data_IF_015196757402
#
_entry.id   IF_015196757402
#
_cell.length_a   1.000
_cell.length_b   1.000
_cell.length_c   1.000
_cell.angle_alpha   90.00
_cell.angle_beta   90.00
_cell.angle_gamma   90.00
#
_symmetry.space_group_name_H-M   'P 1'
#
loop_
_entity.id
_entity.type
_entity.pdbx_description
1 polymer ?
#
# COMPACT_ATOMS: atom_id res chain seq x y z
N UNK A 1 -48.58 -30.37 33.02
CA UNK A 1 -48.39 -28.77 32.35
C UNK A 1 -47.07 -29.19 32.11
N UNK A 2 -46.21 -29.82 31.50
CA UNK A 2 -44.76 -29.73 31.96
C UNK A 2 -43.77 -29.41 30.17
N UNK A 3 -44.51 -30.47 29.01
CA UNK A 3 -44.14 -30.23 27.71
C UNK A 3 -44.40 -29.12 26.84
N UNK A 4 -45.30 -28.07 27.07
CA UNK A 4 -45.83 -27.40 26.39
C UNK A 4 -44.32 -25.82 26.44
N UNK A 5 -43.71 -26.11 27.51
CA UNK A 5 -42.72 -25.12 28.20
C UNK A 5 -41.60 -25.38 27.90
N UNK A 6 -41.18 -26.52 27.34
CA UNK A 6 -40.11 -27.16 27.20
C UNK A 6 -39.57 -26.87 25.56
N UNK A 7 -40.95 -27.23 24.96
CA UNK A 7 -41.07 -26.61 23.34
C UNK A 7 -41.02 -25.10 22.95
N UNK A 8 -41.28 -24.15 24.12
CA UNK A 8 -41.44 -22.88 23.90
C UNK A 8 -39.79 -22.65 24.33
N UNK A 9 -39.17 -23.31 25.01
CA UNK A 9 -37.83 -23.21 25.34
C UNK A 9 -36.68 -23.31 24.45
N UNK A 10 -36.79 -24.64 23.35
CA UNK A 10 -35.96 -24.82 22.30
C UNK A 10 -36.43 -24.23 21.21
N UNK A 11 -37.53 -23.46 20.88
CA UNK A 11 -37.74 -22.83 20.18
C UNK A 11 -37.03 -21.04 20.25
N UNK A 12 -37.00 -21.06 21.05
CA UNK A 12 -36.30 -19.88 21.87
C UNK A 12 -34.34 -18.98 21.44
N UNK A 13 -33.96 -20.75 21.50
CA UNK A 13 -32.93 -20.81 21.34
C UNK A 13 -31.95 -20.61 20.08
N UNK A 14 -33.01 -20.93 18.52
CA UNK A 14 -32.97 -20.95 17.09
C UNK A 14 -32.21 -19.89 16.78
N UNK A 15 -32.56 -18.37 17.39
CA UNK A 15 -32.60 -17.21 16.84
C UNK A 15 -31.42 -16.33 17.02
N UNK A 16 -30.84 -16.90 17.61
CA UNK A 16 -28.83 -16.24 18.15
C UNK A 16 -28.13 -16.31 16.71
N UNK A 17 -28.44 -16.99 15.80
CA UNK A 17 -27.75 -17.11 14.73
C UNK A 17 -27.68 -15.97 13.89
N UNK A 18 -28.01 -14.74 13.67
CA UNK A 18 -27.98 -13.74 13.07
C UNK A 18 -26.70 -12.60 13.61
N UNK A 19 -25.97 -13.26 13.96
CA UNK A 19 -24.34 -12.51 14.15
C UNK A 19 -23.96 -12.67 12.35
N UNK A 20 -24.01 -11.50 11.59
CA UNK A 20 -23.72 -10.93 10.57
C UNK A 20 -22.39 -10.28 10.95
N UNK A 21 -21.59 -11.26 11.73
CA UNK A 21 -20.24 -10.71 11.32
C UNK A 21 -19.82 -11.27 10.43
N UNK A 22 -19.64 -9.36 9.50
CA UNK A 22 -19.00 -8.99 8.23
C UNK A 22 -18.02 -9.30 8.79
N UNK A 23 -17.08 -10.08 8.98
CA UNK A 23 -15.26 -10.12 9.35
C UNK A 23 -14.86 -9.18 7.97
N UNK A 24 -15.08 -7.94 8.21
CA UNK A 24 -13.69 -7.01 7.60
C UNK A 24 -13.17 -8.12 6.58
N UNK A 25 -13.26 -7.22 5.55
CA UNK A 25 -12.01 -8.17 4.40
C UNK A 25 -11.20 -7.18 4.75
N UNK A 26 -9.38 -7.34 5.12
CA UNK A 26 -8.78 -7.17 4.61
C UNK A 26 -7.80 -7.31 3.27
N UNK A 27 -8.19 -6.16 2.49
CA UNK A 27 -7.59 -5.76 1.52
C UNK A 27 -5.57 -5.94 1.16
N UNK A 28 -5.06 -6.84 0.45
CA UNK A 28 -3.84 -6.77 0.17
C UNK A 28 -3.37 -6.52 -1.46
N UNK A 29 -2.50 -6.97 -1.80
CA UNK A 29 -1.93 -6.82 -3.27
C UNK A 29 -2.79 -7.50 -3.98
N UNK A 30 -2.64 -8.52 -3.54
CA UNK A 30 -3.49 -9.40 -4.48
C UNK A 30 -4.80 -9.24 -4.38
N UNK A 31 -5.51 -8.94 -3.62
CA UNK A 31 -7.48 -8.29 -4.05
C UNK A 31 -7.48 -7.36 -4.92
N UNK A 32 -5.78 -6.31 -4.92
CA UNK A 32 -6.27 -5.06 -5.68
C UNK A 32 -5.65 -5.51 -7.20
N UNK A 33 -5.04 -6.36 -7.35
CA UNK A 33 -4.44 -7.21 -8.54
C UNK A 33 -5.45 -7.90 -9.35
N UNK A 34 -6.33 -8.93 -8.44
CA UNK A 34 -7.49 -9.20 -8.91
C UNK A 34 -8.73 -8.50 -9.22
N UNK A 35 -9.02 -7.48 -8.54
CA UNK A 35 -10.35 -6.62 -9.04
C UNK A 35 -9.47 -5.81 -10.41
N UNK A 36 -8.29 -5.55 -10.45
CA UNK A 36 -7.41 -4.74 -11.61
C UNK A 36 -7.35 -5.43 -12.58
N UNK A 37 -7.43 -6.85 -13.10
CA UNK A 37 -7.54 -7.94 -13.82
C UNK A 37 -8.73 -7.91 -14.26
N UNK A 38 -9.81 -7.99 -13.24
CA UNK A 38 -11.00 -8.83 -12.95
C UNK A 38 -11.75 -6.84 -14.32
N UNK A 39 -11.09 -5.87 -14.49
CA UNK A 39 -11.37 -4.84 -14.74
C UNK A 39 -12.38 -4.07 -14.32
N UNK A 40 -12.40 -3.97 -13.09
CA UNK A 40 -13.34 -2.95 -11.92
C UNK A 40 -12.34 -1.86 -12.15
N UNK A 41 -13.17 -0.81 -11.90
CA UNK A 41 -12.68 0.66 -12.73
C UNK A 41 -12.07 0.76 -11.51
N UNK A 42 -10.85 1.76 -12.12
CA UNK A 42 -9.95 2.34 -11.04
C UNK A 42 -10.66 3.17 -10.00
N UNK A 43 -11.62 3.85 -10.46
CA UNK A 43 -12.53 4.30 -9.46
C UNK A 43 -12.96 4.05 -8.01
N UNK A 44 -13.84 2.44 -8.41
CA UNK A 44 -14.39 1.42 -7.82
C UNK A 44 -13.39 1.20 -6.91
N UNK A 45 -12.38 0.54 -7.39
CA UNK A 45 -11.02 0.14 -6.49
C UNK A 45 -10.73 0.84 -5.42
N UNK A 46 -9.99 2.15 -5.96
CA UNK A 46 -9.94 3.57 -4.70
C UNK A 46 -11.29 3.32 -3.43
N UNK A 47 -12.18 3.69 -4.01
CA UNK A 47 -13.23 3.53 -3.41
C UNK A 47 -13.28 2.62 -2.01
N UNK A 48 -13.13 1.07 -2.89
CA UNK A 48 -12.75 0.21 -2.07
C UNK A 48 -12.07 0.05 -1.44
N UNK A 49 -10.55 1.02 -1.34
CA UNK A 49 -9.31 0.50 -0.68
C UNK A 49 -9.68 1.94 0.40
N UNK A 50 -10.13 2.91 0.33
CA UNK A 50 -10.91 3.88 1.11
C UNK A 50 -11.64 3.68 2.26
N UNK A 51 -12.35 2.81 1.87
CA UNK A 51 -13.55 1.85 2.67
C UNK A 51 -12.77 0.80 3.45
N UNK A 52 -11.94 -0.09 2.87
CA UNK A 52 -11.53 -0.93 3.81
C UNK A 52 -10.69 -0.94 4.94
N UNK A 53 -10.19 -1.94 5.47
CA UNK A 53 -8.63 -2.03 6.08
C UNK A 53 -8.16 -2.98 4.88
N UNK A 54 -5.99 -2.09 4.91
CA UNK A 54 -5.39 -2.39 3.77
C UNK A 54 -4.23 -3.58 4.70
N UNK A 55 -3.56 -4.18 4.12
CA UNK A 55 -2.50 -4.89 4.29
C UNK A 55 -1.51 -4.98 3.57
N UNK A 56 -1.37 -3.78 2.62
CA UNK A 56 -0.48 -3.13 1.54
C UNK A 56 0.60 -4.19 1.90
N UNK A 57 1.54 -4.09 1.07
CA UNK A 57 3.13 -4.48 0.51
C UNK A 57 3.36 -3.46 -0.32
N UNK A 58 3.82 -2.49 0.38
CA UNK A 58 4.15 -0.97 -0.21
C UNK A 58 5.85 -1.11 -0.53
N UNK A 59 6.19 -2.06 -0.15
CA UNK A 59 7.90 -2.34 -0.10
C UNK A 59 8.08 -1.96 -1.94
N UNK A 60 9.87 -1.99 -1.73
CA UNK A 60 10.41 -2.02 -2.94
C UNK A 60 10.09 -3.35 -3.82
N UNK A 61 10.74 -4.08 -3.68
CA UNK A 61 9.70 -5.57 -3.87
C UNK A 61 8.14 -5.38 -4.63
N UNK A 62 7.10 -5.18 -3.40
CA UNK A 62 6.40 -5.05 -3.65
C UNK A 62 5.13 -3.79 -4.36
N UNK A 63 6.32 -2.85 -4.52
CA UNK A 63 5.64 -2.10 -5.84
C UNK A 63 6.36 -2.59 -7.02
N UNK A 64 7.52 -2.89 -7.13
CA UNK A 64 8.01 -3.69 -8.56
C UNK A 64 7.15 -4.66 -8.80
N UNK A 65 6.69 -5.15 -8.09
CA UNK A 65 5.34 -6.53 -8.65
C UNK A 65 3.88 -5.98 -9.25
N UNK A 66 3.62 -4.47 -8.36
CA UNK A 66 2.08 -4.14 -8.88
C UNK A 66 2.72 -2.88 -10.07
N UNK A 67 3.87 -2.77 -10.53
CA UNK A 67 4.12 -2.18 -11.79
C UNK A 67 4.23 -3.25 -12.81
N UNK A 68 5.32 -4.50 -12.58
CA UNK A 68 4.61 -5.09 -13.49
C UNK A 68 3.46 -5.88 -14.72
N UNK A 69 2.59 -5.73 -13.89
CA UNK A 69 1.48 -6.02 -13.73
C UNK A 69 0.49 -4.59 -14.42
N UNK A 70 1.60 -3.46 -14.45
CA UNK A 70 0.53 -1.99 -14.78
C UNK A 70 -0.53 -1.65 -14.39
N UNK A 71 -0.03 -2.00 -12.57
CA UNK A 71 -0.97 -1.22 -11.85
C UNK A 71 -0.78 0.09 -12.23
N UNK A 72 -2.18 1.31 -12.12
CA UNK A 72 -1.97 2.43 -12.17
C UNK A 72 -1.62 3.01 -11.15
N UNK A 73 -0.35 4.20 -11.35
CA UNK A 73 -0.37 4.79 -9.91
C UNK A 73 -0.79 5.62 -9.15
N UNK A 74 -2.02 5.80 -9.77
CA UNK A 74 -2.94 6.79 -8.85
C UNK A 74 -3.55 5.69 -7.90
N UNK A 75 -3.92 4.25 -8.36
CA UNK A 75 -4.32 3.28 -7.18
C UNK A 75 -3.04 2.91 -6.39
N UNK A 76 -2.11 3.00 -6.57
CA UNK A 76 -0.60 2.45 -5.74
C UNK A 76 -0.69 3.98 -4.96
N UNK A 77 -0.82 4.88 -5.15
CA UNK A 77 -0.32 6.44 -4.45
C UNK A 77 -1.81 6.16 -2.82
N UNK A 78 -2.96 5.87 -3.55
CA UNK A 78 -4.01 5.06 -2.46
C UNK A 78 -3.74 4.54 -1.44
N UNK A 79 -3.27 3.39 -1.87
CA UNK A 79 -2.46 1.87 -1.48
C UNK A 79 -1.41 2.65 -0.43
N UNK A 80 -0.33 3.74 -0.79
CA UNK A 80 0.26 4.08 -0.07
C UNK A 80 -0.04 5.18 1.07
N UNK A 81 -0.95 5.71 0.87
CA UNK A 81 -1.53 6.73 1.81
C UNK A 81 -2.36 5.66 2.70
N UNK A 82 -3.09 4.41 2.60
CA UNK A 82 -3.47 3.43 3.61
C UNK A 82 -2.62 3.07 4.82
N UNK A 83 -1.18 2.89 4.07
CA UNK A 83 0.06 2.19 5.22
C UNK A 83 0.93 2.26 4.79
N UNK A 84 2.25 2.33 6.21
CA UNK A 84 3.21 2.79 6.04
C UNK A 84 4.03 1.88 5.73
N UNK A 85 4.73 1.59 4.68
CA UNK A 85 6.13 0.70 4.45
C UNK A 85 7.12 0.80 5.36
N UNK A 86 7.54 -0.31 5.55
CA UNK A 86 8.23 -1.14 6.82
C UNK A 86 9.71 -1.20 5.96
N UNK A 87 9.97 -1.57 5.37
CA UNK A 87 11.56 -1.45 4.41
C UNK A 87 12.21 -0.15 4.58
N UNK A 88 13.41 -0.01 5.03
CA UNK A 88 14.20 1.15 5.06
C UNK A 88 15.10 1.14 3.70
N UNK A 89 14.10 2.52 2.54
CA UNK A 89 14.80 3.07 1.39
C UNK A 89 16.61 2.91 1.37
N UNK A 90 17.40 2.78 0.94
CA UNK A 90 18.64 2.55 -0.24
C UNK A 90 18.63 3.58 -1.08
N UNK A 91 19.99 4.28 -1.79
CA UNK A 91 20.34 4.58 -3.14
C UNK A 91 19.76 3.91 -3.80
N UNK A 92 20.27 2.14 -3.65
CA UNK A 92 19.98 1.38 -4.31
C UNK A 92 18.36 1.10 -4.97
N UNK A 93 17.31 1.32 -3.85
CA UNK A 93 15.96 1.22 -4.38
C UNK A 93 15.47 2.29 -5.02
N UNK A 94 16.29 3.89 -4.71
CA UNK A 94 16.01 5.13 -5.63
C UNK A 94 16.09 4.52 -7.08
N UNK A 95 17.49 4.05 -7.34
CA UNK A 95 17.48 3.45 -8.28
C UNK A 95 16.56 2.74 -9.43
N UNK A 96 16.52 1.62 -8.38
CA UNK A 96 15.48 0.72 -8.99
C UNK A 96 14.25 0.94 -8.95
N UNK A 97 13.55 2.09 -8.38
CA UNK A 97 12.27 3.04 -8.55
C UNK A 97 12.27 4.04 -9.92
N UNK A 98 13.12 4.43 -10.08
CA UNK A 98 13.29 5.11 -11.25
C UNK A 98 13.66 4.26 -12.43
N UNK A 99 14.63 3.26 -12.63
CA UNK A 99 14.51 2.04 -13.75
C UNK A 99 13.37 1.69 -14.08
N UNK A 100 12.16 1.11 -12.91
CA UNK A 100 11.16 0.56 -13.23
C UNK A 100 10.27 1.63 -13.90
N UNK A 101 10.55 3.14 -14.22
CA UNK A 101 9.89 3.85 -14.43
C UNK A 101 8.53 4.74 -13.61
N UNK A 102 8.56 4.90 -11.87
CA UNK A 102 7.96 5.58 -11.52
C UNK A 102 7.87 7.06 -11.65
N UNK A 103 7.17 7.63 -11.45
CA UNK A 103 6.91 8.69 -11.51
C UNK A 103 7.64 9.47 -10.74
N UNK A 104 8.38 10.91 -10.75
CA UNK A 104 9.17 11.63 -9.34
C UNK A 104 8.49 11.94 -8.40
N UNK A 105 7.09 12.06 -8.95
CA UNK A 105 6.44 12.29 -7.79
C UNK A 105 5.95 11.12 -6.34
N UNK A 106 5.21 10.36 -7.18
CA UNK A 106 5.15 8.93 -6.33
C UNK A 106 6.49 8.56 -5.89
N UNK A 107 7.78 8.57 -6.12
CA UNK A 107 9.25 8.00 -5.68
C UNK A 107 9.27 9.06 -4.59
N UNK A 108 9.48 10.72 -4.77
CA UNK A 108 9.12 11.47 -3.36
C UNK A 108 8.07 10.89 -2.79
N UNK A 109 7.16 10.73 -2.59
CA UNK A 109 6.31 10.47 -2.22
C UNK A 109 6.63 9.28 -1.08
N UNK A 110 6.58 8.46 -1.76
CA UNK A 110 7.35 6.78 -1.38
C UNK A 110 8.77 7.54 0.09
N UNK A 111 9.24 7.82 -0.59
CA UNK A 111 10.62 8.22 0.32
C UNK A 111 9.92 9.14 1.98
N UNK A 112 8.80 9.89 1.35
CA UNK A 112 8.00 10.95 2.66
C UNK A 112 7.21 10.20 3.56
N UNK A 113 7.00 8.44 2.98
CA UNK A 113 6.10 7.74 3.66
C UNK A 113 6.67 6.69 4.60
N UNK A 114 7.86 6.24 4.60
CA UNK A 114 8.46 5.22 5.20
C UNK A 114 9.66 5.63 6.20
N UNK A 115 10.40 4.75 6.25
CA UNK A 115 11.84 4.79 6.71
C UNK A 115 13.02 4.58 5.48
N UNK A 116 14.37 5.34 5.83
CA UNK A 116 14.87 5.93 4.80
C UNK A 116 16.59 5.76 5.22
N UNK A 117 17.50 4.99 4.59
CA UNK A 117 18.93 5.68 5.26
C UNK A 117 19.93 5.49 4.02
N UNK A 118 19.82 6.93 3.43
CA UNK A 118 20.48 7.22 2.36
C UNK A 118 22.26 7.33 2.64
N UNK A 119 22.63 7.48 1.76
CA UNK A 119 23.97 7.51 1.53
C UNK A 119 24.16 8.77 0.71
N UNK A 120 24.28 9.75 1.27
CA UNK A 120 25.00 11.52 0.63
C UNK A 120 26.14 11.85 0.63
N UNK A 121 26.89 10.60 1.28
CA UNK A 121 28.52 11.12 0.93
C UNK A 121 28.78 11.59 -0.46
N UNK A 122 30.02 11.79 -1.04
CA UNK A 122 30.14 12.18 -2.13
C UNK A 122 30.34 11.29 -3.28
N UNK A 123 30.60 9.89 -2.74
CA UNK A 123 30.34 8.69 -3.67
C UNK A 123 29.31 8.39 -3.85
N UNK A 124 27.92 8.62 -2.29
CA UNK A 124 27.09 8.32 -2.86
C UNK A 124 25.66 9.17 -4.02
N UNK A 125 25.85 10.05 -3.52
CA UNK A 125 26.05 11.48 -4.90
C UNK A 125 26.13 11.00 -6.05
N UNK A 126 27.21 10.41 -6.37
CA UNK A 126 28.02 10.22 -7.08
C UNK A 126 27.04 8.97 -8.00
N UNK A 127 27.39 7.81 -7.53
CA UNK A 127 26.19 6.68 -7.65
C UNK A 127 24.92 6.67 -7.63
N UNK A 128 24.40 8.08 -7.34
CA UNK A 128 22.83 8.55 -7.94
C UNK A 128 23.04 9.38 -9.06
N UNK A 129 23.83 9.96 -9.36
CA UNK A 129 23.72 11.21 -10.97
C UNK A 129 24.39 10.18 -11.81
N UNK A 130 25.40 9.29 -11.53
CA UNK A 130 25.78 8.00 -12.47
C UNK A 130 24.44 7.11 -13.09
N UNK A 131 23.67 6.66 -12.07
CA UNK A 131 22.57 6.24 -12.25
C UNK A 131 21.41 7.11 -12.61
N UNK A 132 22.03 8.29 -12.90
CA UNK A 132 20.36 9.49 -13.30
C UNK A 132 19.30 9.26 -12.53
N UNK A 133 19.67 9.55 -11.36
CA UNK A 133 18.31 9.58 -10.48
C UNK A 133 18.46 11.19 -10.68
N UNK A 134 16.71 11.73 -10.85
CA UNK A 134 16.37 13.26 -11.07
C UNK A 134 17.20 14.10 -9.67
N UNK A 135 17.78 14.79 -10.06
CA UNK A 135 18.30 15.90 -8.96
C UNK A 135 17.23 16.51 -8.04
N UNK A 136 16.00 16.78 -8.05
CA UNK A 136 14.64 16.87 -7.56
C UNK A 136 14.69 15.48 -6.31
N UNK A 137 14.72 14.32 -6.53
CA UNK A 137 14.55 13.06 -6.01
C UNK A 137 15.85 12.97 -4.89
N UNK A 138 17.11 13.34 -5.28
CA UNK A 138 18.45 13.48 -4.75
C UNK A 138 18.25 14.46 -4.04
N UNK A 139 17.85 15.91 -4.05
CA UNK A 139 17.26 17.29 -3.07
C UNK A 139 16.56 16.89 -1.88
N UNK A 140 15.70 15.87 -2.25
CA UNK A 140 14.61 15.19 -1.15
C UNK A 140 15.21 14.34 -0.45
N UNK A 141 16.36 13.28 -0.80
CA UNK A 141 17.02 12.37 -0.07
C UNK A 141 18.12 13.28 0.80
N UNK A 142 18.58 13.83 0.51
CA UNK A 142 19.64 15.01 1.45
C UNK A 142 19.12 16.02 2.60
N UNK A 143 17.75 16.65 2.22
CA UNK A 143 16.64 17.25 3.19
C UNK A 143 16.21 16.55 4.18
N UNK A 144 15.94 14.78 4.31
CA UNK A 144 15.05 14.34 4.94
C UNK A 144 13.91 14.03 4.92
N UNK A 145 13.04 13.24 5.73
CA UNK A 145 11.49 13.32 5.81
C UNK A 145 11.35 15.00 6.75
N UNK A 146 11.57 15.69 6.56
CA UNK A 146 11.03 17.52 7.15
C UNK A 146 11.82 18.59 7.64
N UNK A 147 12.69 18.79 6.23
CA UNK A 147 13.43 20.05 6.46
C UNK A 147 12.81 20.99 4.49
N UNK A 148 10.96 20.68 4.84
CA UNK A 148 10.88 21.67 4.12
C UNK A 148 9.61 22.19 4.76
N UNK A 149 9.84 23.57 5.68
CA UNK A 149 9.23 25.08 6.17
C UNK A 149 10.13 25.71 6.14
#
# INVERSE_FOLDING_TARGET
MKMKSVFLLLVLMAVTHLSFAQTGETLTNNSIVSMYQANVSGKLIIQKINLSKGKFDMSVPGLLALKSVKLPEPIMEVMLASTTPTDVLKNENIIQLCQAGFSKRFIIQRIQAGPNKFNVTTDGLIQLQVAKVPEAITKVMMTGPGKSR
#
